data_IF_682224218361
#
_entry.id   IF_682224218361
#
_cell.length_a   1.000
_cell.length_b   1.000
_cell.length_c   1.000
_cell.angle_alpha   90.00
_cell.angle_beta   90.00
_cell.angle_gamma   90.00
#
_symmetry.space_group_name_H-M   'P 1'
#
loop_
_entity.id
_entity.type
_entity.pdbx_description
1 polymer ?
#
# COMPACT_ATOMS: atom_id res chain seq x y z
N UNK A 1 5.60 -39.66 -20.32
CA UNK A 1 3.94 -40.09 -20.87
C UNK A 1 3.48 -41.17 -19.76
N UNK A 2 2.46 -41.08 -19.25
CA UNK A 2 1.22 -41.09 -19.80
C UNK A 2 0.07 -39.58 -19.11
N UNK A 3 -1.10 -39.30 -20.31
CA UNK A 3 -1.64 -38.17 -19.78
C UNK A 3 -2.97 -38.96 -19.58
N UNK A 4 -2.69 -37.52 -18.16
CA UNK A 4 -3.76 -37.55 -17.28
C UNK A 4 -5.16 -37.02 -17.67
N UNK A 5 -6.56 -37.81 -16.97
CA UNK A 5 -7.66 -37.54 -17.31
C UNK A 5 -8.54 -36.43 -17.32
N UNK A 6 -8.86 -35.36 -18.74
CA UNK A 6 -9.67 -34.34 -18.71
C UNK A 6 -10.54 -35.02 -19.73
N UNK A 7 -11.07 -36.21 -20.09
CA UNK A 7 -11.80 -36.29 -20.73
C UNK A 7 -13.81 -36.37 -20.30
N UNK A 8 -13.86 -35.77 -19.18
CA UNK A 8 -15.08 -35.99 -18.48
C UNK A 8 -15.55 -35.14 -17.29
N UNK A 9 -15.55 -33.92 -18.64
CA UNK A 9 -16.03 -32.39 -18.14
C UNK A 9 -17.04 -32.09 -18.92
N UNK A 10 -18.28 -32.43 -18.58
CA UNK A 10 -18.92 -32.05 -19.62
C UNK A 10 -19.27 -30.31 -20.27
N UNK A 11 -19.02 -30.32 -21.75
CA UNK A 11 -19.20 -28.97 -22.38
C UNK A 11 -20.33 -29.47 -23.06
N UNK A 12 -21.40 -29.28 -21.85
CA UNK A 12 -23.27 -29.71 -22.51
C UNK A 12 -24.26 -28.78 -22.06
N UNK A 13 -24.04 -28.02 -21.35
CA UNK A 13 -24.74 -26.90 -20.62
C UNK A 13 -24.95 -25.67 -22.15
N UNK A 14 -26.12 -26.30 -23.05
CA UNK A 14 -26.14 -25.15 -24.26
C UNK A 14 -26.31 -24.00 -24.00
N UNK A 15 -24.70 -23.14 -24.75
CA UNK A 15 -24.70 -21.60 -25.00
C UNK A 15 -25.54 -21.40 -24.95
N UNK A 16 -27.16 -21.85 -25.82
CA UNK A 16 -28.39 -20.96 -26.42
C UNK A 16 -29.40 -21.21 -25.89
N UNK A 17 -29.25 -21.99 -24.89
CA UNK A 17 -30.20 -22.51 -23.34
C UNK A 17 -30.04 -21.50 -22.48
N UNK A 18 -28.99 -21.06 -22.26
CA UNK A 18 -28.39 -19.54 -21.34
C UNK A 18 -29.00 -18.70 -21.34
N UNK A 19 -29.33 -18.60 -22.56
CA UNK A 19 -29.45 -17.25 -23.26
C UNK A 19 -30.51 -16.00 -23.25
N UNK A 20 -31.53 -16.74 -23.13
CA UNK A 20 -32.58 -16.49 -21.91
C UNK A 20 -32.94 -15.87 -21.06
N UNK A 21 -32.10 -17.17 -20.09
CA UNK A 21 -32.33 -16.53 -18.46
C UNK A 21 -31.21 -15.81 -17.94
N UNK A 22 -30.40 -15.19 -18.66
CA UNK A 22 -28.87 -14.32 -18.41
C UNK A 22 -29.59 -13.08 -18.40
N UNK A 23 -30.78 -13.02 -19.95
CA UNK A 23 -31.06 -11.35 -19.83
C UNK A 23 -32.37 -10.62 -19.24
N UNK A 24 -32.34 -11.92 -18.30
CA UNK A 24 -33.73 -11.31 -17.19
C UNK A 24 -32.95 -11.07 -15.89
N UNK A 25 -31.98 -11.90 -15.72
CA UNK A 25 -31.09 -11.31 -14.12
C UNK A 25 -30.69 -10.48 -14.13
N UNK A 26 -30.04 -9.76 -15.49
CA UNK A 26 -28.74 -8.79 -16.15
C UNK A 26 -28.55 -7.53 -15.47
N UNK A 27 -30.04 -6.68 -15.38
CA UNK A 27 -30.06 -5.57 -15.11
C UNK A 27 -29.71 -5.21 -13.43
N UNK A 28 -29.67 -6.05 -12.36
CA UNK A 28 -29.42 -6.18 -11.30
C UNK A 28 -28.86 -7.19 -10.37
N UNK A 29 -28.30 -8.13 -11.15
CA UNK A 29 -27.46 -9.26 -10.79
C UNK A 29 -27.76 -10.24 -9.20
N UNK A 30 -29.02 -9.82 -9.52
CA UNK A 30 -29.85 -10.31 -8.11
C UNK A 30 -29.17 -11.65 -7.39
N UNK A 31 -29.06 -12.82 -8.16
CA UNK A 31 -28.97 -14.21 -7.58
C UNK A 31 -27.24 -14.18 -7.27
N UNK A 32 -26.51 -12.50 -7.27
CA UNK A 32 -25.30 -12.79 -7.40
C UNK A 32 -25.26 -12.24 -5.64
N UNK A 33 -23.51 -12.33 -4.97
CA UNK A 33 -23.42 -11.67 -3.93
C UNK A 33 -23.28 -10.36 -3.98
N UNK A 34 -24.24 -10.01 -3.48
CA UNK A 34 -24.68 -8.43 -3.27
C UNK A 34 -23.83 -7.38 -2.40
N UNK A 35 -23.47 -8.10 -1.64
CA UNK A 35 -21.91 -6.80 -1.11
C UNK A 35 -20.87 -7.14 -2.17
N UNK A 36 -20.93 -7.65 -2.53
CA UNK A 36 -19.90 -7.88 -3.75
C UNK A 36 -20.60 -6.45 -5.23
N UNK A 37 -21.31 -6.79 -5.18
CA UNK A 37 -21.85 -5.74 -6.35
C UNK A 37 -22.11 -4.69 -6.04
N UNK A 38 -22.00 -3.87 -4.70
CA UNK A 38 -22.36 -2.80 -4.05
C UNK A 38 -21.02 -2.05 -3.65
N UNK A 39 -19.91 -2.98 -3.07
CA UNK A 39 -18.73 -2.64 -3.38
C UNK A 39 -17.64 -2.50 -4.53
N UNK A 40 -17.99 -3.31 -4.91
CA UNK A 40 -16.78 -3.39 -6.08
C UNK A 40 -17.52 -3.44 -7.67
N UNK A 41 -19.12 -3.37 -7.55
CA UNK A 41 -19.83 -3.34 -8.80
C UNK A 41 -19.48 -4.01 -9.75
N UNK A 42 -19.02 -5.76 -9.26
CA UNK A 42 -19.13 -6.83 -9.98
C UNK A 42 -19.96 -7.66 -9.47
N UNK A 43 -20.61 -8.21 -10.41
CA UNK A 43 -21.23 -9.53 -10.64
C UNK A 43 -20.55 -10.39 -9.86
N UNK A 44 -21.01 -11.26 -9.02
CA UNK A 44 -19.88 -12.74 -8.60
C UNK A 44 -21.16 -14.01 -8.42
N UNK A 45 -21.09 -14.52 -9.53
CA UNK A 45 -21.67 -15.72 -9.41
C UNK A 45 -21.04 -17.17 -9.00
N UNK A 46 -20.36 -17.19 -9.41
CA UNK A 46 -19.03 -18.02 -9.76
C UNK A 46 -18.51 -18.40 -8.23
N UNK A 47 -18.18 -19.29 -7.54
CA UNK A 47 -17.51 -19.86 -6.33
C UNK A 47 -16.19 -19.65 -6.49
N UNK A 48 -15.24 -19.90 -7.17
CA UNK A 48 -13.69 -19.81 -7.66
C UNK A 48 -13.51 -18.21 -7.69
N UNK A 49 -14.38 -17.12 -8.66
CA UNK A 49 -14.39 -16.11 -7.99
C UNK A 49 -14.99 -15.23 -6.82
N UNK A 50 -15.69 -15.74 -6.01
CA UNK A 50 -15.75 -15.82 -4.68
C UNK A 50 -14.59 -15.92 -3.67
N UNK A 51 -13.99 -17.18 -3.91
CA UNK A 51 -12.71 -17.75 -3.04
C UNK A 51 -11.42 -16.10 -3.81
N UNK A 52 -11.48 -15.97 -5.07
CA UNK A 52 -10.38 -15.12 -5.46
C UNK A 52 -10.47 -13.91 -5.09
N UNK A 53 -11.69 -13.03 -4.52
CA UNK A 53 -12.18 -12.05 -3.78
C UNK A 53 -11.83 -12.09 -2.52
N UNK A 54 -11.95 -13.20 -2.18
CA UNK A 54 -11.82 -13.41 -0.32
C UNK A 54 -10.44 -13.69 -0.10
N UNK A 55 -9.91 -14.30 -0.63
CA UNK A 55 -7.97 -14.60 -0.85
C UNK A 55 -7.94 -12.97 -0.88
N UNK A 56 -8.06 -12.14 -1.53
CA UNK A 56 -7.00 -11.07 -1.82
C UNK A 56 -7.70 -9.86 -0.87
N UNK A 57 -8.76 -10.00 -0.05
CA UNK A 57 -9.28 -9.04 0.83
C UNK A 57 -7.92 -9.52 2.63
N UNK A 58 -8.31 -11.33 2.83
CA UNK A 58 -7.23 -11.50 3.48
C UNK A 58 -5.86 -11.45 3.14
N UNK A 59 -5.79 -11.61 2.27
CA UNK A 59 -4.06 -11.01 1.62
C UNK A 59 -3.68 -9.88 1.89
N UNK A 60 -4.36 -8.37 1.38
CA UNK A 60 -4.20 -7.23 1.91
C UNK A 60 -4.12 -7.18 3.14
N UNK A 61 -5.09 -7.39 4.22
CA UNK A 61 -5.60 -6.98 5.77
C UNK A 61 -4.00 -8.25 6.46
N UNK A 62 -3.67 -9.01 5.90
CA UNK A 62 -2.59 -9.60 6.46
C UNK A 62 -1.15 -8.56 6.25
N UNK A 63 -1.08 -7.84 4.61
CA UNK A 63 0.36 -7.30 4.49
C UNK A 63 -0.56 -6.04 5.22
N UNK A 64 -1.79 -5.32 5.41
CA UNK A 64 -1.56 -4.39 5.70
C UNK A 64 -1.36 -4.34 7.38
N UNK A 65 -1.51 -5.60 8.31
CA UNK A 65 -1.42 -5.89 9.40
C UNK A 65 0.45 -5.73 9.86
N UNK A 66 1.33 -6.41 9.06
CA UNK A 66 2.46 -6.46 9.00
C UNK A 66 2.95 -4.93 8.89
N UNK A 67 2.53 -4.15 7.16
CA UNK A 67 3.21 -3.57 7.16
C UNK A 67 3.27 -1.71 8.55
N UNK A 68 1.95 -1.74 8.79
CA UNK A 68 2.03 -1.01 9.65
C UNK A 68 2.93 -0.71 11.00
N UNK A 69 3.21 -1.93 11.61
CA UNK A 69 3.89 -2.08 12.94
C UNK A 69 5.60 -1.24 12.23
N UNK A 70 5.65 -1.77 10.71
CA UNK A 70 6.55 -1.03 10.14
C UNK A 70 6.52 0.25 10.32
N UNK A 71 6.09 1.18 9.63
CA UNK A 71 5.39 2.40 9.67
C UNK A 71 5.25 3.10 10.86
N UNK A 72 5.08 2.68 11.96
CA UNK A 72 4.78 3.38 13.34
C UNK A 72 6.62 3.23 13.69
N UNK A 73 7.08 2.22 13.65
CA UNK A 73 8.37 2.21 14.39
C UNK A 73 9.24 3.05 13.66
N UNK A 74 9.12 3.14 12.21
CA UNK A 74 10.12 4.27 11.39
C UNK A 74 10.06 5.66 11.79
N UNK A 75 8.36 6.02 11.95
CA UNK A 75 7.71 7.31 12.62
C UNK A 75 8.76 7.85 13.73
N UNK A 76 8.24 6.75 15.07
CA UNK A 76 8.72 6.97 16.46
C UNK A 76 10.46 6.60 16.49
N UNK A 77 11.54 5.74 15.36
CA UNK A 77 12.41 5.80 15.72
C UNK A 77 13.33 7.06 14.76
N UNK A 78 12.67 7.55 13.24
CA UNK A 78 13.51 8.12 12.65
C UNK A 78 14.71 7.46 11.62
N UNK A 79 14.53 5.83 12.19
CA UNK A 79 15.55 5.15 11.35
C UNK A 79 15.16 4.47 9.91
N UNK A 80 14.22 4.76 9.61
CA UNK A 80 13.50 4.53 8.05
C UNK A 80 14.47 4.18 7.16
N UNK A 81 15.88 4.66 7.02
CA UNK A 81 16.49 4.61 6.21
C UNK A 81 17.25 3.28 6.16
N UNK A 82 17.70 3.27 7.61
CA UNK A 82 18.01 1.78 7.79
C UNK A 82 17.49 0.47 7.27
N UNK A 83 15.86 0.86 7.44
CA UNK A 83 15.33 -0.50 7.70
C UNK A 83 14.77 -1.06 6.35
N UNK A 84 14.66 0.03 5.30
CA UNK A 84 13.87 -0.68 3.90
C UNK A 84 15.09 0.09 2.66
N UNK A 85 15.43 -0.40 1.57
CA UNK A 85 16.37 0.40 0.47
C UNK A 85 15.25 0.99 -0.30
N UNK A 86 15.59 2.35 -0.61
CA UNK A 86 15.62 3.54 -1.23
C UNK A 86 15.40 2.45 -3.03
N UNK A 87 16.26 2.08 -3.18
CA UNK A 87 15.72 0.96 -4.32
C UNK A 87 14.68 0.11 -4.75
N UNK A 88 14.76 -0.10 -3.62
CA UNK A 88 13.12 -1.12 -3.62
C UNK A 88 11.97 0.15 -3.77
N UNK A 89 11.90 0.98 -2.57
CA UNK A 89 10.87 1.84 -2.37
C UNK A 89 10.55 2.38 -3.73
N UNK A 90 11.33 2.86 -4.80
CA UNK A 90 10.47 3.53 -5.82
C UNK A 90 10.25 2.42 -7.16
N UNK A 91 11.14 1.30 -7.27
CA UNK A 91 10.81 0.02 -7.77
C UNK A 91 9.43 -0.43 -6.99
N UNK A 92 8.78 -0.38 -5.87
CA UNK A 92 7.41 -0.25 -5.65
C UNK A 92 6.77 0.38 -5.92
N UNK A 93 6.86 1.94 -5.66
CA UNK A 93 6.16 2.94 -6.33
C UNK A 93 5.84 2.88 -7.80
N UNK A 94 6.76 2.64 -8.59
CA UNK A 94 6.95 2.63 -10.02
C UNK A 94 5.77 1.34 -10.41
N UNK A 95 6.27 -0.06 -9.99
CA UNK A 95 4.98 -1.29 -10.00
C UNK A 95 3.93 -0.81 -9.84
N UNK A 96 2.79 0.01 -8.82
CA UNK A 96 1.89 0.04 -8.39
C UNK A 96 1.28 1.21 -9.16
N UNK A 97 2.17 2.06 -9.88
CA UNK A 97 1.79 2.98 -10.74
C UNK A 97 1.15 2.78 -11.99
N UNK A 98 2.56 1.45 -12.29
CA UNK A 98 1.82 1.12 -13.39
C UNK A 98 1.02 0.16 -13.30
N UNK A 99 0.66 -0.76 -12.08
CA UNK A 99 -0.65 -1.37 -12.22
C UNK A 99 -1.65 -0.99 -12.20
N UNK A 100 -1.74 0.81 -11.59
CA UNK A 100 -2.84 1.67 -11.72
C UNK A 100 -3.42 1.69 -12.92
N UNK A 101 -2.04 2.22 -14.21
CA UNK A 101 -2.33 2.55 -15.10
C UNK A 101 -2.61 1.69 -16.19
N UNK A 102 -2.22 0.33 -15.76
CA UNK A 102 -2.62 -1.14 -16.37
C UNK A 102 -4.41 -0.94 -16.25
N UNK A 103 -4.73 -0.84 -14.83
CA UNK A 103 -5.95 -0.75 -14.76
C UNK A 103 -7.34 -0.34 -15.25
N UNK A 104 -6.86 1.13 -15.49
CA UNK A 104 -7.54 2.40 -16.41
C UNK A 104 -7.37 1.90 -17.72
N UNK A 105 -6.30 1.24 -18.45
CA UNK A 105 -5.83 1.05 -19.94
C UNK A 105 -7.30 -0.02 -20.13
N UNK A 106 -7.08 -1.37 -19.00
CA UNK A 106 -8.25 -2.39 -19.78
C UNK A 106 -9.64 -2.16 -19.18
N UNK A 107 -9.94 -1.46 -18.79
CA UNK A 107 -10.97 -1.07 -17.65
C UNK A 107 -11.75 -2.30 -16.63
N UNK A 108 -9.96 -2.72 -15.71
CA UNK A 108 -10.29 -3.78 -14.92
C UNK A 108 -10.99 -3.90 -14.21
N UNK A 109 -11.55 -4.68 -12.61
CA UNK A 109 -12.03 -5.12 -11.87
C UNK A 109 -11.39 -3.94 -10.84
N UNK A 110 -12.58 -3.05 -10.55
CA UNK A 110 -12.74 -2.07 -9.41
C UNK A 110 -11.55 -1.92 -8.42
N UNK A 111 -12.22 -3.76 -7.74
CA UNK A 111 -11.35 -4.10 -6.76
C UNK A 111 -9.37 -3.60 -7.06
N UNK A 112 -9.05 -4.00 -8.04
CA UNK A 112 -7.56 -3.90 -8.05
C UNK A 112 -7.25 -2.31 -8.43
N UNK A 113 -8.25 -1.32 -8.76
CA UNK A 113 -7.91 0.11 -8.81
C UNK A 113 -7.90 0.18 -7.57
N UNK A 114 -8.96 0.20 -6.93
CA UNK A 114 -8.68 0.49 -5.33
C UNK A 114 -7.36 -0.03 -4.43
N UNK A 115 -7.01 -1.34 -4.66
CA UNK A 115 -5.43 -1.92 -4.34
C UNK A 115 -4.57 -1.03 -4.76
N UNK A 116 -4.28 -1.00 -5.73
CA UNK A 116 -3.25 -0.26 -6.18
C UNK A 116 -3.17 1.51 -5.84
N UNK A 117 -4.38 2.04 -5.56
CA UNK A 117 -3.98 3.53 -4.86
C UNK A 117 -4.22 3.24 -3.63
N UNK A 118 -4.49 2.26 -2.63
CA UNK A 118 -4.16 2.34 -1.20
C UNK A 118 -2.41 2.03 -1.27
N UNK A 119 -1.89 1.07 -1.88
CA UNK A 119 -0.76 0.63 -2.30
C UNK A 119 0.42 2.16 -2.81
N UNK A 120 -0.08 2.47 -3.41
CA UNK A 120 0.73 3.96 -3.94
C UNK A 120 0.78 5.17 -3.08
N UNK A 121 -0.19 5.03 -1.65
CA UNK A 121 -0.49 5.78 -0.94
C UNK A 121 0.54 5.26 0.31
N UNK A 122 0.51 3.62 0.74
CA UNK A 122 1.16 3.48 1.53
C UNK A 122 3.29 3.39 1.25
N UNK A 123 2.98 3.91 -0.02
CA UNK A 123 4.58 3.49 -0.48
C UNK A 123 4.87 5.31 -0.58
N UNK A 124 4.32 5.72 -1.00
CA UNK A 124 4.76 7.85 -0.58
C UNK A 124 4.44 7.94 0.89
N UNK A 125 4.13 7.39 1.35
CA UNK A 125 4.20 7.88 2.94
C UNK A 125 5.57 7.27 3.60
N UNK A 126 6.11 5.69 2.96
CA UNK A 126 6.88 5.03 3.62
C UNK A 126 8.35 5.95 2.93
N UNK A 127 8.40 6.39 1.55
CA UNK A 127 9.62 7.19 0.97
C UNK A 127 9.57 8.71 1.78
N UNK A 128 8.33 9.29 1.95
CA UNK A 128 8.16 10.40 3.22
C UNK A 128 9.35 10.32 4.62
N UNK A 129 9.06 9.28 5.11
CA UNK A 129 9.44 8.51 6.00
C UNK A 129 11.03 8.40 5.92
N UNK A 130 11.83 7.92 4.87
CA UNK A 130 12.78 7.76 4.37
C UNK A 130 13.78 8.87 3.84
N UNK A 131 12.58 9.99 3.21
CA UNK A 131 14.05 11.07 2.48
C UNK A 131 13.56 11.86 4.00
N UNK A 132 13.26 12.08 5.30
CA UNK A 132 12.69 12.57 6.58
C UNK A 132 14.41 12.46 7.24
N UNK A 133 14.44 10.96 7.31
CA UNK A 133 15.20 10.20 8.31
C UNK A 133 16.91 10.77 7.75
N UNK A 134 16.48 10.35 6.33
CA UNK A 134 17.84 10.62 5.15
C UNK A 134 18.41 12.32 5.86
N UNK A 135 17.66 13.26 5.78
CA UNK A 135 17.57 14.45 5.66
C UNK A 135 18.32 14.97 7.23
N UNK A 136 17.31 14.02 7.97
CA UNK A 136 17.99 14.87 9.52
C UNK A 136 19.47 14.01 9.89
N UNK A 137 19.61 13.09 9.20
CA UNK A 137 20.90 11.95 10.02
C UNK A 137 22.03 13.24 8.78
N UNK A 138 21.56 13.61 7.10
CA UNK A 138 22.80 14.27 6.53
C UNK A 138 22.98 15.76 7.76
N UNK A 139 21.93 16.24 7.73
CA UNK A 139 21.97 17.52 8.41
C UNK A 139 22.86 17.21 10.39
N UNK A 140 22.61 16.39 10.69
CA UNK A 140 23.25 15.96 11.68
C UNK A 140 24.95 15.44 11.51
N UNK A 141 24.91 14.99 10.63
CA UNK A 141 26.52 14.70 10.38
C UNK A 141 27.31 15.74 10.31
N UNK A 142 26.24 16.77 9.12
CA UNK A 142 27.48 18.15 8.87
C UNK A 142 27.68 18.63 10.26
N UNK A 143 26.12 19.14 10.87
CA UNK A 143 26.78 19.49 12.30
C UNK A 143 28.21 19.09 13.10
N UNK A 144 28.02 17.99 13.54
CA UNK A 144 29.06 17.46 14.00
C UNK A 144 30.64 17.73 13.18
N UNK A 145 30.74 17.27 12.15
CA UNK A 145 31.51 17.93 10.88
C UNK A 145 32.25 19.26 11.17
N UNK A 146 31.50 19.88 11.83
CA UNK A 146 31.81 21.58 11.72
C UNK A 146 32.44 22.07 13.24
N UNK A 147 31.51 20.98 14.25
CA UNK A 147 32.48 21.33 15.44
C UNK A 147 34.04 20.59 15.85
N UNK A 148 33.97 19.35 15.40
CA UNK A 148 35.55 19.27 14.74
C UNK A 148 36.49 19.60 14.36
N UNK A 149 36.36 20.95 13.40
CA UNK A 149 37.36 21.54 12.72
C UNK A 149 36.81 22.74 13.78
N UNK A 150 36.59 23.27 14.54
CA UNK A 150 36.93 24.43 15.80
C UNK A 150 37.62 24.21 16.93
N UNK A 151 39.00 23.99 17.22
CA UNK A 151 39.63 23.83 18.36
C UNK A 151 39.51 25.18 19.54
N UNK A 152 38.51 25.65 19.09
CA UNK A 152 37.89 26.78 20.13
C UNK A 152 36.82 26.44 21.46
N UNK A 153 37.30 26.89 22.30
CA UNK A 153 36.18 26.12 23.71
C UNK A 153 34.76 26.91 23.30
N UNK A 154 33.53 25.68 23.66
CA UNK A 154 32.59 26.15 23.45
C UNK A 154 31.70 27.45 24.13
N UNK A 155 31.48 28.23 23.53
CA UNK A 155 30.35 29.03 23.63
C UNK A 155 29.10 28.52 23.65
N UNK A 156 28.32 27.72 24.15
CA UNK A 156 26.72 28.01 24.15
C UNK A 156 26.10 27.78 22.64
N UNK A 157 26.13 26.55 21.67
CA UNK A 157 25.72 26.53 20.82
C UNK A 157 24.26 26.63 20.52
N UNK A 158 23.41 27.29 20.56
CA UNK A 158 21.59 27.58 20.30
C UNK A 158 21.58 26.65 19.11
N UNK A 159 21.33 25.37 19.38
CA UNK A 159 20.84 24.63 18.13
C UNK A 159 19.51 25.43 17.81
N UNK A 160 19.42 26.07 16.52
CA UNK A 160 18.57 26.40 15.52
C UNK A 160 18.15 25.47 14.96
N UNK A 161 16.67 25.52 15.80
CA UNK A 161 16.03 24.13 15.07
C UNK A 161 15.61 24.38 13.61
N UNK A 162 15.77 23.65 12.82
CA UNK A 162 15.56 23.72 11.71
C UNK A 162 13.92 24.20 11.27
N UNK A 163 13.95 25.22 10.37
CA UNK A 163 12.50 25.85 9.81
C UNK A 163 11.40 24.58 9.94
N UNK A 164 11.14 23.73 9.79
CA UNK A 164 10.25 22.72 8.96
C UNK A 164 8.72 23.42 8.79
N UNK A 165 9.00 22.92 7.01
CA UNK A 165 7.46 23.36 6.58
C UNK A 165 5.88 22.93 6.97
N UNK A 166 5.43 24.04 7.34
CA UNK A 166 3.91 23.44 8.06
C UNK A 166 3.03 22.04 7.27
N UNK A 167 3.67 22.01 6.18
CA UNK A 167 2.92 20.04 5.82
C UNK A 167 3.59 19.50 6.48
N UNK A 168 4.62 19.65 7.03
CA UNK A 168 6.04 18.59 7.82
C UNK A 168 5.64 18.65 9.36
N UNK A 169 5.11 20.01 9.80
CA UNK A 169 4.51 19.98 11.07
C UNK A 169 3.06 19.05 11.38
N UNK A 170 2.33 19.47 10.42
CA UNK A 170 1.35 18.69 10.16
C UNK A 170 1.53 16.77 10.01
N UNK A 171 2.78 16.02 9.10
CA UNK A 171 3.18 15.03 9.14
C UNK A 171 4.25 14.51 10.32
N UNK A 172 4.55 15.59 10.79
CA UNK A 172 5.30 15.43 12.21
C UNK A 172 3.97 14.95 12.94
N UNK A 173 3.02 15.69 13.32
CA UNK A 173 1.93 15.51 14.19
C UNK A 173 1.50 14.55 14.46
N UNK A 174 1.40 14.01 12.60
CA UNK A 174 0.77 12.53 12.94
C UNK A 174 1.68 11.00 13.30
N UNK A 175 3.51 11.24 13.26
CA UNK A 175 3.86 10.59 13.51
C UNK A 175 4.78 10.80 14.71
N UNK A 176 4.02 11.82 15.93
CA UNK A 176 4.30 11.91 17.21
C UNK A 176 3.56 10.80 17.83
N UNK A 177 3.98 9.70 18.48
CA UNK A 177 3.10 9.17 19.41
C UNK A 177 3.25 10.08 20.81
N UNK A 178 1.86 9.43 21.32
CA UNK A 178 1.82 10.43 22.98
C UNK A 178 3.12 10.16 23.74
N UNK A 179 3.45 10.99 24.43
CA UNK A 179 4.99 10.52 25.09
C UNK A 179 4.43 9.65 25.99
N UNK A 180 5.14 8.31 26.51
CA UNK A 180 4.92 7.21 27.17
C UNK A 180 5.12 7.73 28.64
N UNK A 181 4.05 7.43 28.95
CA UNK A 181 3.90 7.78 30.73
C UNK A 181 4.43 6.27 31.24
N UNK A 182 5.95 6.94 31.85
CA UNK A 182 6.36 6.55 32.68
C UNK A 182 6.20 6.28 34.49
N UNK A 183 5.01 5.03 34.05
CA UNK A 183 4.62 4.54 35.72
C UNK A 183 5.83 3.09 36.06
#
# INVERSE_FOLDING_TARGET
>A
MPGFLWSNLDTSDNFSDIVPLYNLTDSNCIDGVQWILTVFNQCVLDAQRYAAVIFGIVSIIAWAINGMPQMVTNCKTGLAHQAMSIYLLIFWTIGDTLNLIGCELTHQLPLQTYMALFSIGCDVILLAQWILAYVRHYRLSRLRGGDLSSDEPPSTLTVRRPRVRIHLLLYIHLCTPAPLQSG
#
